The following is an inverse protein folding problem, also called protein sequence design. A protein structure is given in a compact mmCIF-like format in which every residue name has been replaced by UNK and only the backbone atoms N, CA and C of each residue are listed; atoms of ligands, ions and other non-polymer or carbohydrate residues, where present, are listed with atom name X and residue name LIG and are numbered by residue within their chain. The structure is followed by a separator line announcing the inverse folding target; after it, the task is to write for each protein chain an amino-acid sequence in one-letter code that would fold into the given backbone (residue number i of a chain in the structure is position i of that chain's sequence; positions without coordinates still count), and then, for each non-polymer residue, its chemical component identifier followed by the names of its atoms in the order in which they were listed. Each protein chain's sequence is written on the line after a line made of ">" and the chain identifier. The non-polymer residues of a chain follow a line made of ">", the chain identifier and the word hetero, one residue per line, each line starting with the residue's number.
data_IF_686321738051
#
_entry.id   IF_686321738051
#
_cell.length_a   1.000
_cell.length_b   1.000
_cell.length_c   1.000
_cell.angle_alpha   90.00
_cell.angle_beta   90.00
_cell.angle_gamma   90.00
#
_symmetry.space_group_name_H-M   'P 1'
#
loop_
_entity.id
_entity.type
_entity.pdbx_description
1 polymer ?
#
# COMPACT_ATOMS: atom_id res chain seq x y z
N UNK A 1 7.20 -0.90 0.72
CA UNK A 1 6.68 -0.35 -0.21
C UNK A 1 5.32 0.32 -0.29
N UNK A 2 4.96 1.07 -1.21
CA UNK A 2 4.19 1.60 -1.06
C UNK A 2 4.20 2.25 -2.89
N UNK A 3 2.90 3.07 -2.88
CA UNK A 3 2.53 3.49 -4.46
C UNK A 3 1.51 4.71 -4.17
N UNK A 4 1.40 5.97 -4.24
CA UNK A 4 0.72 7.34 -4.04
C UNK A 4 0.42 8.26 -5.34
N UNK A 5 -0.87 8.41 -5.94
CA UNK A 5 -0.80 8.78 -6.79
C UNK A 5 -2.08 9.76 -6.34
N UNK A 6 -1.94 11.66 -6.79
CA UNK A 6 -2.78 12.72 -6.34
C UNK A 6 -2.95 12.50 -4.46
N UNK A 7 -2.09 11.92 -3.91
CA UNK A 7 -2.32 11.87 -1.88
C UNK A 7 -2.06 13.47 -1.72
N UNK A 8 -2.29 14.51 -1.75
CA UNK A 8 -2.25 16.10 -1.21
C UNK A 8 -4.35 16.44 -1.37
N UNK A 9 -4.28 16.05 -3.15
CA UNK A 9 -5.49 16.67 -3.75
C UNK A 9 -6.61 15.86 -2.99
N UNK A 10 -6.45 14.13 -2.47
CA UNK A 10 -7.12 13.24 -1.93
C UNK A 10 -7.12 13.23 -0.77
N UNK A 11 -6.55 13.93 0.06
CA UNK A 11 -6.42 14.01 1.39
C UNK A 11 -5.76 13.13 2.28
N UNK A 12 -4.81 12.01 1.66
CA UNK A 12 -4.77 11.00 2.16
C UNK A 12 -3.26 11.12 3.26
N UNK A 13 -3.34 10.59 4.46
CA UNK A 13 -2.57 10.43 5.55
C UNK A 13 -0.99 9.85 4.97
N UNK A 14 -0.74 10.35 3.90
CA UNK A 14 0.54 9.91 2.71
C UNK A 14 1.59 9.32 3.45
N UNK A 15 2.23 10.71 4.71
CA UNK A 15 3.28 10.80 5.69
C UNK A 15 3.51 9.60 6.71
N UNK A 16 2.24 9.88 7.35
CA UNK A 16 1.87 9.29 8.45
C UNK A 16 1.78 7.11 8.03
N UNK A 17 1.19 7.31 6.76
CA UNK A 17 1.26 5.69 6.16
C UNK A 17 2.35 5.28 6.20
N UNK A 18 3.44 6.20 5.46
CA UNK A 18 4.88 5.25 5.83
C UNK A 18 5.49 5.46 6.80
N UNK A 19 5.28 6.24 7.65
CA UNK A 19 6.14 6.43 9.15
C UNK A 19 5.75 5.29 9.70
N UNK A 20 4.03 4.76 9.69
CA UNK A 20 3.83 3.74 10.66
C UNK A 20 4.62 2.67 10.22
N UNK A 21 4.75 1.96 9.44
CA UNK A 21 5.79 0.78 8.96
C UNK A 21 7.44 1.01 8.82
N UNK A 22 7.50 2.04 9.05
CA UNK A 22 9.22 2.87 9.01
C UNK A 22 10.40 1.66 9.54
N UNK A 23 9.53 1.90 11.01
CA UNK A 23 10.40 1.16 12.47
C UNK A 23 11.11 0.05 12.08
N UNK A 24 10.41 -0.38 11.25
CA UNK A 24 10.35 -2.22 10.35
C UNK A 24 11.12 -2.55 9.31
N UNK A 25 11.70 -1.24 9.27
CA UNK A 25 11.83 -1.33 7.29
C UNK A 25 13.55 -0.75 7.43
N UNK A 26 14.37 -2.05 6.54
CA UNK A 26 15.72 -1.59 6.76
C UNK A 26 15.66 -0.43 4.94
N UNK A 27 14.54 -0.64 3.86
CA UNK A 27 14.24 0.42 3.24
C UNK A 27 12.96 0.56 2.57
N UNK A 28 12.66 1.39 2.06
CA UNK A 28 10.77 2.09 2.08
C UNK A 28 10.63 2.71 0.55
N UNK A 29 10.20 1.80 -0.29
CA UNK A 29 10.11 2.31 -1.57
C UNK A 29 8.97 3.11 -1.90
N UNK A 30 8.93 4.18 -2.66
CA UNK A 30 7.56 4.63 -2.68
C UNK A 30 7.86 5.31 -3.98
N UNK A 31 6.75 4.70 -4.73
CA UNK A 31 6.54 5.02 -6.32
C UNK A 31 5.21 6.31 -6.10
N UNK A 32 5.81 7.14 -7.01
CA UNK A 32 4.74 8.58 -6.89
C UNK A 32 4.22 8.37 -8.55
N UNK A 33 2.89 8.22 -8.47
CA UNK A 33 2.43 8.35 -10.10
C UNK A 33 2.54 9.80 -10.41
N UNK A 34 2.24 10.40 -12.03
CA UNK A 34 2.82 11.77 -12.12
C UNK A 34 1.68 11.25 -13.70
N UNK A 35 1.21 12.66 -14.11
CA UNK A 35 0.12 13.05 -15.07
C UNK A 35 0.29 12.75 -16.86
N UNK A 36 1.77 12.79 -16.51
CA UNK A 36 2.52 12.89 -17.55
C UNK A 36 3.69 11.73 -18.41
N UNK A 37 3.97 11.32 -19.29
CA UNK A 37 4.93 10.16 -19.54
C UNK A 37 6.38 10.51 -19.09
N UNK A 38 6.55 12.21 -18.89
CA UNK A 38 8.15 12.68 -18.61
C UNK A 38 7.88 13.03 -17.20
N UNK A 39 7.25 12.10 -16.45
CA UNK A 39 6.87 12.46 -15.23
C UNK A 39 7.62 13.38 -14.30
N UNK A 40 6.42 15.01 -15.23
CA UNK A 40 7.22 15.99 -14.98
C UNK A 40 5.75 17.15 -13.65
N UNK A 41 4.37 16.51 -13.90
CA UNK A 41 3.26 16.89 -13.46
C UNK A 41 2.67 16.04 -12.62
N UNK A 42 2.64 16.54 -11.03
CA UNK A 42 1.68 16.31 -9.93
C UNK A 42 1.31 16.51 -9.35
N UNK A 43 0.16 16.57 -8.58
CA UNK A 43 -0.37 17.09 -7.05
C UNK A 43 0.72 18.22 -6.60
N UNK A 44 2.13 17.79 -6.22
CA UNK A 44 2.90 18.48 -4.94
C UNK A 44 3.16 17.42 -4.16
N UNK A 45 2.65 15.68 -4.73
CA UNK A 45 2.88 14.85 -3.38
C UNK A 45 4.24 14.38 -3.24
N UNK A 46 4.71 14.03 -4.53
CA UNK A 46 6.14 14.30 -4.82
C UNK A 46 7.02 15.04 -4.31
N UNK A 47 6.92 16.41 -3.91
CA UNK A 47 7.87 17.27 -3.67
C UNK A 47 7.49 17.09 -1.89
N UNK A 48 6.42 17.19 -1.07
CA UNK A 48 6.01 16.68 -0.01
C UNK A 48 6.69 15.80 0.77
N UNK A 49 6.62 14.43 0.08
CA UNK A 49 7.25 13.02 0.50
C UNK A 49 8.59 13.11 0.60
N UNK A 50 9.29 13.98 -0.81
CA UNK A 50 10.81 14.02 -0.67
C UNK A 50 11.65 15.49 0.38
N UNK A 51 10.27 15.69 1.02
CA UNK A 51 10.92 17.11 1.61
C UNK A 51 10.66 16.67 3.21
N UNK A 52 9.76 15.24 3.46
CA UNK A 52 9.71 15.07 5.34
C UNK A 52 10.30 13.98 5.14
N UNK A 53 10.52 13.11 4.22
CA UNK A 53 11.15 11.70 4.39
C UNK A 53 12.25 12.12 3.89
N UNK A 54 13.69 11.88 5.05
CA UNK A 54 15.11 12.29 4.91
C UNK A 54 15.69 11.11 5.91
N UNK A 55 16.29 10.26 4.27
CA UNK A 55 17.24 9.47 4.87
C UNK A 55 17.67 8.17 3.65
N UNK A 56 18.62 7.56 3.91
CA UNK A 56 19.44 6.64 2.75
C UNK A 56 18.27 5.22 2.55
N UNK A 57 17.21 5.09 3.04
CA UNK A 57 16.42 4.29 3.30
C UNK A 57 15.48 4.23 2.46
N UNK A 58 15.11 5.67 2.05
CA UNK A 58 13.83 6.37 1.35
C UNK A 58 14.29 6.09 0.05
N UNK A 59 13.61 5.12 -1.03
CA UNK A 59 14.12 5.38 -2.71
C UNK A 59 12.30 5.83 -2.94
N UNK A 60 12.66 6.59 -3.61
CA UNK A 60 11.67 7.70 -4.63
C UNK A 60 11.49 6.83 -5.91
N UNK A 61 10.64 6.63 -6.65
CA UNK A 61 10.39 6.43 -7.81
C UNK A 61 9.24 7.14 -8.56
N UNK A 62 9.59 7.95 -9.63
CA UNK A 62 8.68 8.38 -10.77
C UNK A 62 7.96 7.27 -11.35
N UNK A 63 6.85 7.10 -12.00
CA UNK A 63 5.86 6.70 -13.08
C UNK A 63 4.72 7.43 -13.57
N UNK A 64 4.67 7.35 -14.62
CA UNK A 64 3.98 7.76 -15.74
C UNK A 64 2.30 7.00 -15.39
N UNK A 65 1.02 7.84 -14.35
CA UNK A 65 -0.36 7.23 -14.89
C UNK A 65 -0.47 7.11 -15.82
N UNK A 66 -0.87 6.29 -16.41
CA UNK A 66 -1.66 6.40 -17.93
C UNK A 66 -2.79 6.23 -17.83
N UNK A 67 -3.68 7.54 -18.54
CA UNK A 67 -5.26 7.42 -18.22
C UNK A 67 -5.88 6.00 -19.12
N UNK A 68 -5.03 5.51 -20.30
CA UNK A 68 -5.42 4.58 -21.19
C UNK A 68 -5.97 3.59 -20.32
N UNK A 69 -5.14 3.01 -19.71
CA UNK A 69 -5.59 1.86 -18.70
C UNK A 69 -6.39 1.70 -17.44
N UNK A 70 -7.62 2.18 -17.99
CA UNK A 70 -9.03 1.99 -16.99
C UNK A 70 -9.92 0.63 -16.90
N UNK A 71 -8.78 -0.04 -17.78
CA UNK A 71 -9.85 -1.67 -17.13
C UNK A 71 -9.99 -1.82 -15.44
N UNK A 72 -10.99 -2.22 -15.14
CA UNK A 72 -10.68 -2.83 -13.03
C UNK A 72 -9.82 -2.32 -12.83
N UNK A 73 -8.83 -1.26 -12.51
CA UNK A 73 -8.09 -1.15 -11.83
C UNK A 73 -6.85 -1.51 -11.84
N UNK A 74 -6.92 -1.89 -12.85
CA UNK A 74 -5.21 -2.38 -13.69
C UNK A 74 -4.13 -1.72 -13.43
N UNK A 75 -4.67 -0.38 -13.43
CA UNK A 75 -3.41 0.81 -13.53
C UNK A 75 -2.77 1.04 -11.90
N UNK A 76 -3.69 0.28 -10.51
CA UNK A 76 -2.96 0.62 -9.39
C UNK A 76 -2.19 -0.41 -9.23
N UNK A 77 -2.08 -1.88 -9.98
CA UNK A 77 -1.81 -3.17 -9.35
C UNK A 77 -0.15 -3.12 -10.21
N UNK A 78 -0.97 -1.95 -11.42
CA UNK A 78 1.00 -2.03 -12.24
C UNK A 78 1.46 -0.78 -11.92
N UNK A 79 1.20 -0.06 -11.05
CA UNK A 79 1.98 1.36 -9.94
C UNK A 79 2.53 0.75 -8.80
N UNK A 80 1.82 -0.18 -7.98
CA UNK A 80 2.27 -1.30 -7.16
C UNK A 80 3.27 -1.63 -7.56
N UNK A 81 3.63 -3.04 -8.49
CA UNK A 81 4.21 -3.44 -9.00
C UNK A 81 6.04 -2.92 -9.29
N UNK A 82 5.66 -1.70 -9.66
CA UNK A 82 6.54 -0.81 -10.36
C UNK A 82 7.09 -0.44 -8.71
N UNK A 83 6.79 -0.54 -7.89
CA UNK A 83 7.22 -0.83 -6.49
C UNK A 83 8.06 -1.51 -6.15
N UNK A 84 7.02 -3.12 -6.04
CA UNK A 84 7.65 -4.10 -5.46
C UNK A 84 9.09 -4.51 -6.45
N UNK A 85 9.07 -4.25 -7.39
CA UNK A 85 10.11 -4.95 -8.27
C UNK A 85 11.36 -3.88 -7.88
N UNK A 86 11.19 -3.00 -7.21
CA UNK A 86 12.22 -2.18 -6.86
C UNK A 86 12.73 -2.49 -5.44
N UNK A 87 12.05 -3.45 -4.77
CA UNK A 87 12.50 -3.75 -3.05
C UNK A 87 13.64 -4.32 -3.48
N UNK A 88 14.60 -4.50 -2.42
CA UNK A 88 15.81 -5.49 -2.04
C UNK A 88 15.75 -6.42 -1.31
N UNK A 89 14.69 -5.74 -0.35
CA UNK A 89 14.32 -6.46 0.74
C UNK A 89 13.65 -8.17 0.65
N UNK A 90 13.74 -9.07 1.50
CA UNK A 90 14.18 -10.42 1.84
C UNK A 90 12.18 -10.97 1.87
N UNK A 91 11.61 -9.42 2.55
CA UNK A 91 9.90 -9.75 2.61
C UNK A 91 9.76 -8.01 2.50
N UNK A 92 8.36 -7.93 1.59
CA UNK A 92 7.76 -6.68 1.30
C UNK A 92 7.03 -6.53 1.86
N UNK A 93 6.87 -5.64 2.64
CA UNK A 93 5.50 -5.16 3.51
C UNK A 93 4.55 -4.06 2.24
N UNK A 94 3.57 -4.67 1.96
CA UNK A 94 2.87 -3.31 0.86
C UNK A 94 1.81 -2.32 1.98
N UNK A 95 1.78 -0.69 1.77
CA UNK A 95 0.62 -0.07 2.53
C UNK A 95 0.01 0.82 1.55
N UNK A 96 -0.89 1.11 1.47
CA UNK A 96 -1.26 1.94 0.61
C UNK A 96 -1.32 3.31 1.03
N UNK A 97 -1.74 4.49 0.55
CA UNK A 97 -1.46 5.98 0.97
C UNK A 97 -2.66 6.16 1.59
N UNK A 98 -3.17 5.76 2.00
CA UNK A 98 -4.87 5.68 3.42
C UNK A 98 -4.59 4.96 4.13
N UNK A 99 -3.72 4.47 4.18
CA UNK A 99 -4.00 2.85 4.98
C UNK A 99 -2.42 3.52 6.26
N UNK A 100 -2.82 3.36 7.78
CA UNK A 100 -1.59 3.34 8.48
C UNK A 100 -2.07 1.61 9.48
N UNK A 101 -0.40 1.46 9.93
CA UNK A 101 -0.74 0.42 11.14
C UNK A 101 -0.13 1.09 12.15
N UNK A 102 -0.56 0.42 13.35
CA UNK A 102 -0.51 0.77 15.32
C UNK A 102 0.65 0.25 15.58
N UNK A 103 1.31 1.39 16.06
CA UNK A 103 3.00 1.05 16.63
C UNK A 103 2.81 -0.37 17.94
N UNK A 104 1.79 -0.50 17.97
CA UNK A 104 1.55 -1.75 18.71
C UNK A 104 1.50 -3.00 18.11
N UNK A 105 1.20 -3.15 17.18
CA UNK A 105 1.01 -4.27 16.04
C UNK A 105 2.23 -4.36 15.41
N UNK A 106 3.31 -3.57 15.63
CA UNK A 106 4.42 -3.99 14.61
C UNK A 106 5.28 -5.39 14.68
N UNK A 107 4.97 -5.76 16.48
CA UNK A 107 5.59 -7.08 16.76
C UNK A 107 4.68 -8.15 16.00
N UNK A 108 3.54 -7.75 15.99
CA UNK A 108 2.87 -8.86 14.92
C UNK A 108 3.73 -9.03 13.92
N UNK A 109 3.81 -8.25 12.89
CA UNK A 109 4.77 -8.27 12.01
C UNK A 109 5.55 -9.27 11.95
N UNK A 110 6.73 -8.63 12.77
CA UNK A 110 7.89 -9.10 12.94
C UNK A 110 8.13 -10.89 13.58
N UNK A 111 6.63 -10.80 14.15
CA UNK A 111 6.58 -12.81 14.62
C UNK A 111 6.22 -12.92 13.62
N UNK A 112 5.20 -12.76 12.33
CA UNK A 112 4.89 -13.39 10.83
C UNK A 112 6.28 -13.28 10.75
N UNK A 113 7.25 -12.74 10.02
CA UNK A 113 8.07 -12.69 9.13
C UNK A 113 9.15 -13.70 9.86
N UNK A 114 9.20 -13.42 11.28
CA UNK A 114 10.11 -15.36 12.10
C UNK A 114 9.60 -16.56 11.42
N UNK A 115 7.58 -16.39 11.44
CA UNK A 115 7.54 -17.84 11.03
C UNK A 115 7.63 -18.00 9.73
N UNK A 116 7.41 -16.63 8.86
CA UNK A 116 7.80 -16.85 7.40
C UNK A 116 9.17 -17.73 7.32
N UNK A 117 10.04 -17.21 7.83
CA UNK A 117 11.44 -17.95 8.22
C UNK A 117 11.61 -19.16 8.21
N UNK A 118 10.55 -19.59 9.17
CA UNK A 118 10.79 -21.03 9.59
C UNK A 118 9.81 -21.67 8.56
N UNK A 119 9.57 -21.15 7.80
CA UNK A 119 7.96 -22.28 6.83
C UNK A 119 8.49 -21.50 5.09
N UNK A 120 9.17 -21.78 5.27
CA UNK A 120 9.26 -21.56 3.69
C UNK A 120 8.13 -21.47 2.71
N UNK A 121 7.69 -22.34 2.35
CA UNK A 121 6.03 -22.18 1.79
C UNK A 121 4.86 -21.33 2.24
N UNK A 122 5.23 -20.53 3.38
CA UNK A 122 4.41 -19.01 3.44
C UNK A 122 4.86 -18.53 2.25
N UNK A 123 4.16 -17.81 1.48
CA UNK A 123 4.28 -16.95 0.92
C UNK A 123 3.97 -15.42 1.00
N UNK A 124 3.11 -15.25 2.24
CA UNK A 124 3.05 -13.88 3.15
C UNK A 124 2.07 -14.05 3.83
N UNK A 125 1.86 -12.61 4.23
CA UNK A 125 1.41 -12.66 5.96
C UNK A 125 -0.35 -11.91 5.44
N UNK A 126 -1.34 -11.93 6.02
CA UNK A 126 -2.65 -11.39 5.82
C UNK A 126 -2.99 -10.65 7.03
N UNK A 127 -3.48 -9.50 6.83
CA UNK A 127 -3.65 -8.52 7.85
C UNK A 127 -5.29 -8.05 7.86
N UNK A 128 -5.73 -8.09 9.38
CA UNK A 128 -7.06 -7.58 9.18
C UNK A 128 -7.49 -5.74 8.94
N UNK A 129 -8.70 -6.01 8.76
CA UNK A 129 -8.78 -4.13 8.22
C UNK A 129 -10.17 -3.68 9.55
N UNK A 130 -9.64 -2.24 9.57
CA UNK A 130 -10.35 -1.93 10.27
C UNK A 130 -10.61 -0.49 9.04
N UNK A 131 -11.93 -0.15 8.45
CA UNK A 131 -12.49 0.56 7.69
C UNK A 131 -13.29 1.69 8.16
N UNK A 132 -12.17 2.80 8.36
CA UNK A 132 -13.18 4.36 8.79
C UNK A 132 -14.11 4.91 7.66
N UNK A 133 -15.18 5.39 8.10
CA UNK A 133 -15.96 5.19 7.16
C UNK A 133 -16.65 7.27 8.04
N UNK A 134 -16.75 7.84 7.13
CA UNK A 134 -17.28 9.40 7.84
C UNK A 134 -15.94 9.90 8.74
N UNK A 135 -15.97 9.62 9.66
CA UNK A 135 -14.75 10.09 10.38
C UNK A 135 -14.02 8.82 11.07
N UNK A 136 -13.39 9.08 12.11
CA UNK A 136 -11.96 8.14 12.40
C UNK A 136 -12.64 7.28 13.94
N UNK A 137 -13.91 7.81 14.16
CA UNK A 137 -14.24 7.41 15.49
C UNK A 137 -15.49 6.13 15.00
N UNK A 138 -15.45 5.71 13.50
CA UNK A 138 -16.69 5.32 13.43
C UNK A 138 -16.13 4.01 12.18
N UNK A 139 -15.66 2.87 12.71
CA UNK A 139 -15.51 1.72 11.74
C UNK A 139 -16.43 1.27 10.97
N UNK A 140 -16.38 0.80 9.53
CA UNK A 140 -17.60 0.22 9.04
C UNK A 140 -17.30 -1.56 8.92
N UNK A 141 -18.02 -2.44 9.65
CA UNK A 141 -18.19 -4.04 9.79
C UNK A 141 -19.21 -4.35 9.27
N UNK A 142 -19.30 -4.26 7.66
CA UNK A 142 -20.43 -4.93 6.91
C UNK A 142 -19.58 -6.12 5.76
N UNK A 143 -20.70 -6.97 5.53
CA UNK A 143 -20.03 -8.09 4.67
C UNK A 143 -19.89 -7.29 2.87
N UNK A 144 -19.91 -6.21 2.53
CA UNK A 144 -19.57 -5.77 1.68
C UNK A 144 -18.10 -5.01 1.54
N UNK A 145 -17.28 -5.03 3.01
CA UNK A 145 -16.23 -4.68 3.39
C UNK A 145 -15.42 -5.48 3.37
N UNK A 146 -14.32 -6.25 2.45
CA UNK A 146 -12.64 -6.67 2.67
C UNK A 146 -12.51 -6.35 4.46
N UNK A 147 -12.18 -8.05 4.78
CA UNK A 147 -11.92 -7.99 6.55
C UNK A 147 -10.76 -8.11 6.59
N UNK A 148 -9.87 -8.82 5.59
CA UNK A 148 -8.74 -9.39 5.37
C UNK A 148 -8.36 -8.81 4.22
N UNK A 149 -6.22 -8.59 3.80
CA UNK A 149 -6.01 -8.87 2.78
C UNK A 149 -4.23 -8.87 3.04
N UNK A 150 -3.86 -9.82 2.21
CA UNK A 150 -2.39 -9.68 2.09
C UNK A 150 -1.70 -8.73 2.12
N UNK A 151 -0.92 -8.09 2.83
CA UNK A 151 -0.16 -6.82 3.01
C UNK A 151 1.41 -7.21 3.31
N UNK A 152 2.01 -8.33 3.19
CA UNK A 152 3.28 -8.71 3.42
C UNK A 152 3.39 -9.69 3.01
N UNK A 153 4.75 -9.92 1.32
CA UNK A 153 4.98 -10.68 0.82
C UNK A 153 6.67 -11.00 0.74
N UNK A 154 7.15 -12.59 0.78
CA UNK A 154 8.59 -13.06 0.04
C UNK A 154 8.52 -12.21 -1.20
N UNK A 155 9.80 -11.51 -1.49
CA UNK A 155 10.05 -11.02 -2.73
C UNK A 155 10.93 -11.98 -2.97
N UNK A 156 11.09 -11.79 -4.87
CA UNK A 156 11.77 -12.45 -5.97
C UNK A 156 11.36 -13.81 -5.68
N UNK A 157 9.34 -14.21 -5.37
CA UNK A 157 8.82 -15.26 -6.20
C UNK A 157 7.74 -15.00 -7.08
N UNK A 158 7.67 -13.83 -8.11
CA UNK A 158 7.23 -13.95 -8.66
C UNK A 158 5.90 -13.70 -8.53
N UNK A 159 5.89 -12.80 -7.18
CA UNK A 159 4.45 -12.38 -6.89
C UNK A 159 4.21 -11.33 -7.36
N UNK A 160 2.52 -10.89 -7.57
CA UNK A 160 2.44 -9.70 -8.16
C UNK A 160 1.28 -9.05 -7.40
N UNK A 161 1.03 -7.41 -7.40
CA UNK A 161 -0.16 -7.26 -7.17
C UNK A 161 -1.22 -7.55 -8.00
N UNK A 162 -2.30 -7.58 -8.28
CA UNK A 162 -3.56 -7.86 -8.69
C UNK A 162 -4.79 -7.10 -8.46
N UNK A 163 -5.35 -6.96 -10.02
CA UNK A 163 -6.32 -6.39 -10.21
C UNK A 163 -6.23 -5.06 -9.55
N UNK A 164 -7.29 -4.12 -8.89
CA UNK A 164 -6.96 -3.26 -8.26
C UNK A 164 -6.30 -2.75 -7.18
N UNK A 165 -4.96 -3.64 -7.29
CA UNK A 165 -3.65 -3.77 -6.04
C UNK A 165 -4.73 -3.93 -4.52
N UNK A 166 -5.92 -4.70 -4.38
CA UNK A 166 -5.90 -5.03 -3.45
C UNK A 166 -5.51 -6.36 -2.40
N UNK A 167 -4.53 -7.07 -3.44
CA UNK A 167 -4.22 -7.89 -2.67
C UNK A 167 -3.20 -8.36 -4.04
N UNK A 168 -2.26 -9.92 -3.72
CA UNK A 168 -1.18 -10.05 -4.21
C UNK A 168 -1.41 -11.59 -4.58
N UNK A 169 -0.96 -12.12 -5.97
CA UNK A 169 -0.72 -13.26 -6.59
C UNK A 169 0.23 -14.17 -6.79
N UNK A 170 0.80 -15.08 -7.26
CA UNK A 170 1.65 -15.56 -7.94
C UNK A 170 1.65 -15.40 -9.54
N UNK A 171 2.94 -15.72 -10.35
CA UNK A 171 2.95 -15.15 -12.12
C UNK A 171 1.94 -15.88 -12.54
N UNK A 172 1.85 -16.77 -11.64
CA UNK A 172 0.46 -17.72 -12.48
C UNK A 172 -0.91 -17.77 -12.03
N UNK A 173 -1.28 -16.34 -11.80
CA UNK A 173 -2.53 -16.21 -11.19
C UNK A 173 -3.44 -16.72 -9.61
N UNK A 174 -2.23 -17.65 -9.66
CA UNK A 174 -2.93 -18.94 -8.01
C UNK A 174 -2.64 -17.52 -6.34
N UNK A 175 -3.54 -18.58 -6.13
CA UNK A 175 -3.42 -17.68 -4.89
C UNK A 175 -2.09 -17.93 -3.71
N UNK A 176 -1.54 -16.73 -3.04
CA UNK A 176 -0.62 -17.06 -2.26
C UNK A 176 -1.04 -17.87 -0.81
N UNK A 177 -0.06 -18.85 -0.87
CA UNK A 177 -0.23 -19.27 0.89
C UNK A 177 0.12 -18.17 1.94
N UNK A 178 -0.63 -18.14 2.44
CA UNK A 178 -0.98 -16.47 3.63
C UNK A 178 -1.16 -17.17 4.58
N UNK A 179 -0.83 -16.18 5.80
CA UNK A 179 -0.81 -16.83 7.17
C UNK A 179 -1.16 -15.28 8.01
N UNK A 180 -2.58 -15.43 8.57
CA UNK A 180 -2.93 -14.64 9.48
C UNK A 180 -2.46 -14.30 10.35
N UNK A 181 -1.82 -13.15 10.17
CA UNK A 181 -1.58 -12.38 11.64
C UNK A 181 -2.53 -11.39 13.00
N UNK A 182 -2.06 -11.30 13.61
CA UNK A 182 -2.79 -10.43 14.71
C UNK A 182 -2.98 -8.90 14.33
N UNK A 183 -1.98 -7.96 13.36
CA UNK A 183 -2.12 -6.90 12.83
C UNK A 183 -2.73 -6.46 12.24
N UNK A 184 -3.13 -5.19 12.45
CA UNK A 184 -4.40 -4.23 11.89
C UNK A 184 -3.91 -3.19 11.13
N UNK A 185 -4.45 -3.28 9.85
CA UNK A 185 -4.73 -2.09 8.77
C UNK A 185 -5.66 -1.22 9.21
N UNK A 186 -5.40 0.06 9.48
CA UNK A 186 -6.06 1.12 9.68
C UNK A 186 -5.98 1.92 8.40
N UNK A 187 -7.55 1.74 8.07
CA UNK A 187 -8.10 2.07 6.47
C UNK A 187 -8.81 3.46 6.48
N UNK A 188 -8.32 4.64 6.23
CA UNK A 188 -8.62 6.05 5.96
C UNK A 188 -9.56 6.56 4.33
N UNK A 189 -9.71 5.55 3.97
CA UNK A 189 -10.53 6.08 2.61
C UNK A 189 -11.57 6.37 2.45
N UNK A 190 -11.92 6.06 3.64
CA UNK A 190 -13.75 6.95 3.44
C UNK A 190 -13.94 7.50 4.70
N UNK A 191 -12.79 7.95 5.61
CA UNK A 191 -13.16 8.73 6.54
C UNK A 191 -12.31 10.29 6.68
N UNK A 192 -13.03 10.99 5.37
CA UNK A 192 -12.61 12.31 4.76
C UNK A 192 -13.95 13.10 5.01
N UNK A 193 -13.22 14.39 4.40
CA UNK A 193 -14.66 15.27 4.02
C UNK A 193 -15.00 15.28 2.84
N UNK A 194 -16.65 15.62 2.71
CA UNK A 194 -17.44 15.24 1.95
C UNK A 194 -16.56 16.45 0.59
N UNK A 195 -16.20 17.09 0.70
CA UNK A 195 -15.51 18.00 -0.23
C UNK A 195 -14.31 16.95 -1.06
N UNK A 196 -13.70 16.27 -0.54
CA UNK A 196 -12.37 15.66 -0.41
C UNK A 196 -13.51 13.98 -1.57
N UNK A 197 -14.11 13.62 -0.66
CA UNK A 197 -14.40 12.20 -1.05
C UNK A 197 -15.32 12.47 -2.41
N UNK A 198 -15.48 13.63 -2.61
CA UNK A 198 -16.37 13.77 -4.27
C UNK A 198 -15.36 13.60 -5.12
N UNK A 199 -14.36 14.28 -4.96
CA UNK A 199 -13.12 14.47 -5.98
C UNK A 199 -12.12 12.63 -5.96
N UNK A 200 -12.26 12.35 -4.88
CA UNK A 200 -12.44 10.31 -5.23
C UNK A 200 -12.84 9.94 -5.75
N UNK A 201 -14.26 10.00 -5.94
CA UNK A 201 -15.30 9.44 -7.08
C UNK A 201 -14.99 9.83 -8.58
N UNK A 202 -14.45 11.04 -8.72
CA UNK A 202 -14.51 11.57 -10.38
C UNK A 202 -12.85 11.05 -10.64
N UNK A 203 -11.54 10.65 -9.52
CA UNK A 203 -10.27 9.84 -10.02
C UNK A 203 -10.22 8.40 -10.45
N UNK A 204 -11.09 7.49 -9.99
CA UNK A 204 -11.43 6.75 -10.59
C UNK A 204 -12.41 5.81 -10.66
#
# INVERSE_FOLDING_TARGET
>A
FTFIKNGLTLGYPILESVLSIDPICDEVVINVGFDDPECTKDDGTYAYLTSHLKGDNYKFIKSWWDPSIQKSGLILSQQTNIALEQCTGKYCQYIQGDECVHEDDLKYILEGVEEMEKNPEIDGLVFNYLHFYGNVDIYKYTRTMYRREVRLVRNHKGIKSWLDAQGFRKADDTKLKARLIKARIFHYGWARPEKVMAKKVVAF
#
